data_IF_869676556454
#
_entry.id   IF_869676556454
#
_cell.length_a   1.000
_cell.length_b   1.000
_cell.length_c   1.000
_cell.angle_alpha   90.00
_cell.angle_beta   90.00
_cell.angle_gamma   90.00
#
_symmetry.space_group_name_H-M   'P 1'
#
loop_
_entity.id
_entity.type
_entity.pdbx_description
1 polymer ?
#
# COMPACT_ATOMS: atom_id res chain seq x y z
N UNK A 1 -21.81 0.97 28.95
CA UNK A 1 -22.43 1.04 28.30
C UNK A 1 -23.13 -0.67 28.11
N UNK A 2 -23.41 -0.56 29.85
CA UNK A 2 -23.77 -2.16 30.63
C UNK A 2 -25.16 -3.14 30.06
N UNK A 3 -25.92 -2.47 29.00
CA UNK A 3 -26.75 -3.02 27.85
C UNK A 3 -26.91 -3.01 26.55
N UNK A 4 -26.02 -2.98 26.38
CA UNK A 4 -25.79 -2.58 24.71
C UNK A 4 -24.70 -4.15 24.50
N UNK A 5 -24.86 -5.01 23.45
CA UNK A 5 -24.33 -5.55 23.02
C UNK A 5 -23.74 -5.86 21.09
N UNK A 6 -22.84 -6.07 20.98
CA UNK A 6 -22.23 -5.56 19.72
C UNK A 6 -21.37 -6.69 19.60
N UNK A 7 -21.61 -8.24 18.66
CA UNK A 7 -20.97 -9.12 18.12
C UNK A 7 -21.17 -9.22 16.38
N UNK A 8 -19.47 -8.81 16.13
CA UNK A 8 -20.04 -8.89 14.40
C UNK A 8 -20.02 -10.26 13.87
N UNK A 9 -19.55 -11.15 14.69
CA UNK A 9 -20.16 -12.97 13.85
C UNK A 9 -21.34 -13.30 15.13
N UNK A 10 -22.74 -12.46 15.29
CA UNK A 10 -24.04 -12.65 16.03
C UNK A 10 -24.78 -13.03 14.57
N UNK A 11 -24.90 -14.23 14.33
CA UNK A 11 -26.20 -14.25 13.08
C UNK A 11 -27.63 -14.85 14.08
N UNK A 12 -27.88 -14.67 14.87
CA UNK A 12 -28.98 -14.65 15.38
C UNK A 12 -29.97 -13.41 15.52
N UNK A 13 -31.23 -14.02 15.36
CA UNK A 13 -32.17 -13.14 14.36
C UNK A 13 -32.99 -12.41 15.55
N UNK A 14 -32.82 -12.46 17.09
CA UNK A 14 -33.28 -12.06 18.25
C UNK A 14 -33.01 -11.34 18.91
N UNK A 15 -33.60 -9.83 18.84
CA UNK A 15 -33.37 -8.45 19.30
C UNK A 15 -32.54 -8.64 20.60
N UNK A 16 -32.89 -8.88 21.66
CA UNK A 16 -32.69 -9.64 22.90
C UNK A 16 -31.55 -10.37 23.13
N UNK A 17 -30.20 -10.49 23.22
CA UNK A 17 -29.57 -11.79 24.05
C UNK A 17 -29.63 -11.40 25.62
N UNK A 18 -29.77 -12.93 26.24
CA UNK A 18 -29.97 -12.98 27.83
C UNK A 18 -28.43 -14.40 28.00
N UNK A 19 -27.81 -13.46 28.62
CA UNK A 19 -26.45 -14.19 28.80
C UNK A 19 -26.35 -15.59 29.95
N UNK A 20 -25.22 -15.64 30.17
CA UNK A 20 -25.37 -16.57 31.14
C UNK A 20 -25.67 -16.74 32.41
N UNK A 21 -25.38 -15.52 32.79
CA UNK A 21 -25.96 -14.90 34.49
C UNK A 21 -27.50 -14.34 34.41
N UNK A 22 -28.36 -14.49 33.09
CA UNK A 22 -29.58 -14.38 32.77
C UNK A 22 -29.86 -12.41 32.75
N UNK A 23 -28.64 -11.75 32.66
CA UNK A 23 -28.74 -10.62 32.03
C UNK A 23 -28.93 -10.26 30.70
N UNK A 24 -29.56 -9.35 30.96
CA UNK A 24 -30.64 -8.94 29.04
C UNK A 24 -29.65 -8.24 28.49
N UNK A 25 -29.36 -8.12 27.26
CA UNK A 25 -28.38 -7.51 26.48
C UNK A 25 -29.28 -6.88 25.25
N UNK A 26 -29.23 -5.61 24.80
CA UNK A 26 -29.99 -5.04 23.51
C UNK A 26 -28.63 -5.34 22.52
N UNK A 27 -28.98 -5.83 21.23
CA UNK A 27 -28.15 -6.43 19.97
C UNK A 27 -27.95 -4.60 19.12
N UNK A 28 -27.07 -3.84 19.48
CA UNK A 28 -26.99 -2.56 18.81
C UNK A 28 -27.41 -2.87 17.04
N UNK A 29 -27.16 -3.79 16.22
CA UNK A 29 -27.40 -3.83 15.20
C UNK A 29 -29.00 -3.56 14.82
N UNK A 30 -29.90 -3.83 15.55
CA UNK A 30 -31.18 -3.61 15.59
C UNK A 30 -31.88 -2.45 15.69
N UNK A 31 -30.77 -1.22 16.28
CA UNK A 31 -31.06 0.03 16.18
C UNK A 31 -31.01 0.67 14.60
N UNK A 32 -30.77 0.07 14.03
CA UNK A 32 -30.81 0.17 12.28
C UNK A 32 -32.32 0.39 12.00
N UNK A 33 -32.88 -0.80 12.56
CA UNK A 33 -34.45 -1.04 11.55
C UNK A 33 -35.45 0.08 12.97
N UNK A 34 -34.76 1.10 13.58
CA UNK A 34 -35.92 1.91 14.02
C UNK A 34 -35.29 2.88 13.69
N UNK A 35 -35.23 3.57 12.46
CA UNK A 35 -35.19 4.50 12.09
C UNK A 35 -36.02 5.60 11.90
N UNK A 36 -37.41 5.09 12.13
CA UNK A 36 -38.56 5.74 12.40
C UNK A 36 -38.76 6.50 13.63
N UNK A 37 -39.23 7.58 13.94
CA UNK A 37 -40.24 7.42 15.61
C UNK A 37 -40.80 6.60 15.67
N UNK A 38 -42.05 6.42 14.71
CA UNK A 38 -42.72 5.42 15.11
C UNK A 38 -42.57 3.85 15.58
N UNK A 39 -41.77 3.60 14.48
CA UNK A 39 -40.90 2.03 15.04
C UNK A 39 -40.56 2.44 15.99
N UNK A 40 -39.51 3.03 16.84
CA UNK A 40 -39.32 3.32 18.12
C UNK A 40 -40.16 3.06 19.03
N UNK A 41 -41.55 4.14 19.09
CA UNK A 41 -42.30 3.83 20.21
C UNK A 41 -42.77 2.45 19.90
N UNK A 42 -43.29 2.06 18.80
CA UNK A 42 -44.21 0.86 18.82
C UNK A 42 -42.78 -0.76 19.76
N UNK A 43 -41.64 -0.75 19.12
CA UNK A 43 -40.63 -1.43 19.77
C UNK A 43 -40.57 -0.94 21.15
N UNK A 44 -40.27 0.09 21.91
CA UNK A 44 -41.22 0.55 23.23
C UNK A 44 -42.15 0.18 24.17
N UNK A 45 -43.37 -0.35 23.50
CA UNK A 45 -44.76 -0.60 23.79
C UNK A 45 -44.45 -1.57 24.20
N UNK A 46 -44.11 -2.15 23.29
CA UNK A 46 -44.21 -3.61 23.17
C UNK A 46 -43.72 -4.91 23.84
N UNK A 47 -45.03 -5.44 24.57
CA UNK A 47 -44.94 -6.72 25.71
C UNK A 47 -43.49 -7.35 25.26
N UNK A 48 -43.20 -7.91 23.75
CA UNK A 48 -42.21 -9.18 23.96
C UNK A 48 -40.53 -8.50 24.66
N UNK A 49 -40.60 -7.62 24.44
CA UNK A 49 -38.55 -6.87 24.98
C UNK A 49 -39.36 -6.80 26.36
N UNK A 50 -39.94 -6.15 27.27
CA UNK A 50 -40.51 -6.01 28.49
C UNK A 50 -39.08 -5.29 29.53
N UNK A 51 -39.06 -3.92 28.75
CA UNK A 51 -37.63 -2.99 29.12
C UNK A 51 -37.98 -2.30 30.48
N UNK A 52 -37.12 -2.36 31.24
CA UNK A 52 -36.70 -1.13 32.16
C UNK A 52 -36.97 0.39 31.27
N UNK A 53 -37.56 1.14 33.06
CA UNK A 53 -37.11 2.74 32.44
C UNK A 53 -35.78 3.58 32.12
N UNK A 54 -34.73 2.61 32.74
CA UNK A 54 -33.59 2.71 32.23
C UNK A 54 -32.68 2.32 31.39
N UNK A 55 -33.64 1.04 30.82
CA UNK A 55 -33.23 0.47 30.05
C UNK A 55 -33.60 1.22 28.33
N UNK A 56 -34.65 1.76 28.68
CA UNK A 56 -35.40 2.98 27.40
C UNK A 56 -34.65 3.84 27.56
N UNK A 57 -34.26 4.63 28.58
CA UNK A 57 -33.37 5.89 28.41
C UNK A 57 -31.95 5.65 28.31
N UNK A 58 -31.37 4.43 27.92
CA UNK A 58 -30.20 4.01 27.30
C UNK A 58 -30.82 3.87 25.89
N UNK A 59 -31.53 3.06 25.50
CA UNK A 59 -32.07 3.15 24.16
C UNK A 59 -31.94 4.33 23.16
N UNK A 60 -32.94 5.09 24.20
CA UNK A 60 -32.56 6.79 23.61
C UNK A 60 -31.57 7.31 23.37
N UNK A 61 -31.02 7.35 24.17
CA UNK A 61 -29.58 7.84 23.89
C UNK A 61 -28.67 7.61 22.94
N UNK A 62 -28.92 5.98 22.89
CA UNK A 62 -28.32 5.43 21.72
C UNK A 62 -28.70 5.85 20.46
N UNK A 63 -30.35 6.08 20.32
CA UNK A 63 -31.02 6.16 19.37
C UNK A 63 -30.76 7.74 18.60
N UNK A 64 -30.50 8.24 19.95
CA UNK A 64 -29.92 9.69 19.39
C UNK A 64 -28.72 9.95 19.14
N UNK A 65 -27.94 9.09 19.74
CA UNK A 65 -26.57 9.40 18.81
C UNK A 65 -26.39 8.95 17.80
N UNK A 66 -26.67 7.93 16.89
CA UNK A 66 -26.83 7.15 16.09
C UNK A 66 -27.04 7.89 15.03
N UNK A 67 -28.92 8.53 15.04
CA UNK A 67 -30.29 9.14 13.84
C UNK A 67 -29.92 10.89 14.32
N UNK A 68 -29.41 11.40 15.46
CA UNK A 68 -29.53 12.63 15.68
C UNK A 68 -28.85 13.57 14.38
N UNK A 69 -29.61 14.52 13.67
CA UNK A 69 -29.21 15.31 12.61
C UNK A 69 -28.46 16.69 13.29
N UNK A 70 -28.10 16.81 14.38
CA UNK A 70 -27.47 18.01 15.17
C UNK A 70 -25.84 18.04 15.27
N UNK A 71 -25.41 19.06 15.19
CA UNK A 71 -24.28 19.45 15.22
C UNK A 71 -22.90 18.33 15.60
N UNK A 72 -23.68 17.31 16.25
CA UNK A 72 -22.83 16.16 17.27
C UNK A 72 -22.69 14.94 16.58
N UNK A 73 -22.91 14.88 15.34
CA UNK A 73 -22.56 13.77 14.42
C UNK A 73 -21.55 13.12 14.43
N UNK A 74 -21.49 11.65 15.26
CA UNK A 74 -19.90 10.91 15.55
C UNK A 74 -19.19 10.95 13.92
N UNK A 75 -20.32 10.85 12.92
CA UNK A 75 -20.18 9.50 12.06
C UNK A 75 -20.85 10.46 10.77
N UNK A 76 -19.77 11.46 10.47
CA UNK A 76 -19.52 12.13 9.32
C UNK A 76 -19.40 11.39 7.58
N UNK A 77 -19.91 11.61 6.87
CA UNK A 77 -19.62 10.99 5.62
C UNK A 77 -19.67 11.70 4.44
N UNK A 78 -18.70 11.92 2.91
CA UNK A 78 -19.04 12.62 2.15
C UNK A 78 -19.18 11.65 0.88
N UNK A 79 -20.66 11.80 -0.09
CA UNK A 79 -20.66 11.13 -1.15
C UNK A 79 -19.55 12.04 -2.43
N UNK A 80 -18.78 10.74 -2.42
CA UNK A 80 -18.12 10.92 -4.13
C UNK A 80 -18.59 10.32 -5.20
N UNK A 81 -19.31 11.27 -6.42
CA UNK A 81 -20.02 10.84 -7.26
C UNK A 81 -18.89 10.13 -8.52
N UNK A 82 -17.61 11.26 -8.35
CA UNK A 82 -17.11 10.08 -9.63
C UNK A 82 -15.91 8.84 -8.95
N UNK A 83 -16.46 8.44 -10.17
CA UNK A 83 -16.09 7.19 -10.26
C UNK A 83 -14.51 6.94 -10.50
N UNK A 84 -13.83 7.78 -10.19
CA UNK A 84 -12.01 7.99 -10.64
C UNK A 84 -11.22 7.27 -9.19
N UNK A 85 -10.63 6.64 -9.42
CA UNK A 85 -10.00 5.69 -8.26
C UNK A 85 -8.55 6.62 -6.87
N UNK A 86 -8.60 7.76 -8.55
CA UNK A 86 -7.28 8.84 -7.85
C UNK A 86 -7.95 9.69 -7.37
N UNK A 87 -9.25 9.82 -7.52
CA UNK A 87 -10.16 11.41 -6.71
C UNK A 87 -10.43 10.52 -5.50
N UNK A 88 -10.95 9.36 -5.47
CA UNK A 88 -11.56 8.66 -4.14
C UNK A 88 -10.23 8.75 -3.19
N UNK A 89 -8.61 8.24 -3.42
CA UNK A 89 -7.84 8.11 -3.06
C UNK A 89 -6.84 9.64 -2.05
N UNK A 90 -7.11 10.39 -3.36
CA UNK A 90 -6.98 11.70 -2.93
C UNK A 90 -7.58 12.61 -1.29
N UNK A 91 -9.14 12.07 -1.85
CA UNK A 91 -9.65 12.64 -0.51
C UNK A 91 -9.35 11.39 0.85
N UNK A 92 -9.37 10.03 0.18
CA UNK A 92 -8.78 9.56 1.88
C UNK A 92 -7.39 9.96 1.90
N UNK A 93 -6.55 10.27 1.41
CA UNK A 93 -5.39 10.93 2.53
C UNK A 93 -5.60 12.21 2.88
N UNK A 94 -6.21 13.30 2.15
CA UNK A 94 -6.40 14.10 2.93
C UNK A 94 -7.31 14.33 3.74
N UNK A 95 -8.58 13.27 4.36
CA UNK A 95 -8.95 13.11 5.74
C UNK A 95 -7.59 12.64 6.63
N UNK A 96 -7.29 11.65 6.16
CA UNK A 96 -6.59 11.00 7.26
C UNK A 96 -4.41 12.03 7.46
N UNK A 97 -5.01 13.19 7.36
CA UNK A 97 -4.03 13.89 7.02
C UNK A 97 -3.76 14.36 8.42
N UNK A 98 -5.38 14.14 9.41
CA UNK A 98 -5.26 15.11 10.92
C UNK A 98 -4.63 14.24 11.77
N UNK A 99 -4.07 12.80 11.07
CA UNK A 99 -3.83 11.84 12.41
C UNK A 99 -2.63 10.72 11.53
N UNK A 100 -2.26 9.56 12.02
CA UNK A 100 -1.21 9.00 11.11
C UNK A 100 -1.44 9.02 10.15
N UNK A 101 -0.35 9.59 9.25
CA UNK A 101 -0.21 9.78 7.74
C UNK A 101 -0.30 8.68 6.96
N UNK A 102 -1.04 8.05 5.96
CA UNK A 102 -0.68 7.31 5.00
C UNK A 102 -0.41 7.83 4.38
N UNK A 103 0.67 7.21 3.60
CA UNK A 103 1.57 7.71 2.68
C UNK A 103 1.02 7.14 1.59
N UNK A 104 1.16 8.22 0.54
CA UNK A 104 0.59 7.63 -1.06
C UNK A 104 1.56 6.17 -1.56
N UNK A 105 2.51 6.22 -0.89
CA UNK A 105 3.27 4.53 -1.42
C UNK A 105 2.47 3.44 -0.43
N UNK A 106 1.59 3.64 0.99
CA UNK A 106 0.74 2.61 1.51
C UNK A 106 -0.93 2.02 0.49
N UNK A 107 -0.96 2.87 -0.13
CA UNK A 107 -2.42 3.15 -0.91
C UNK A 107 -1.76 2.23 -1.95
N UNK A 108 -0.95 2.52 -2.48
CA UNK A 108 -0.21 2.22 -4.07
C UNK A 108 0.26 0.36 -3.78
N UNK A 109 0.77 0.30 -2.51
CA UNK A 109 1.30 -0.94 -2.31
C UNK A 109 0.00 -1.52 -2.07
N UNK A 110 -1.19 -1.16 -0.98
CA UNK A 110 -2.35 -2.37 -0.91
C UNK A 110 -3.19 -2.26 -2.41
N UNK A 111 -3.12 -1.10 -3.47
CA UNK A 111 -3.94 -1.68 -5.01
C UNK A 111 -2.84 -2.48 -5.23
N UNK A 112 -1.18 -2.53 -5.57
CA UNK A 112 -0.84 -3.59 -5.98
C UNK A 112 -1.40 -5.58 -5.53
N UNK A 113 -1.19 -5.21 -4.32
CA UNK A 113 -1.49 -6.35 -3.46
C UNK A 113 -3.09 -7.09 -3.72
N UNK A 114 -3.80 -6.30 -3.70
CA UNK A 114 -5.13 -6.83 -4.51
C UNK A 114 -5.84 -7.02 -5.73
N UNK A 115 -4.34 -6.92 -6.46
CA UNK A 115 -4.24 -7.17 -7.96
C UNK A 115 -3.52 -8.47 -8.60
N UNK A 116 -2.81 -8.85 -7.81
CA UNK A 116 -2.09 -9.66 -7.89
C UNK A 116 -2.63 -10.95 -7.62
N UNK A 117 -2.93 -12.09 -8.72
CA UNK A 117 -3.57 -12.97 -8.61
C UNK A 117 -2.94 -14.67 -8.19
N UNK A 118 -2.06 -14.43 -8.81
CA UNK A 118 -0.93 -16.33 -8.29
C UNK A 118 -0.03 -16.10 -7.16
N UNK A 119 0.43 -14.67 -6.55
CA UNK A 119 1.29 -14.78 -5.26
C UNK A 119 0.95 -13.46 -4.89
N UNK A 120 1.09 -13.89 -2.98
CA UNK A 120 1.16 -12.98 -2.09
C UNK A 120 1.85 -11.37 -2.39
N UNK A 121 1.58 -10.88 -3.03
CA UNK A 121 2.08 -9.22 -3.21
C UNK A 121 2.70 -8.86 -2.00
N UNK A 122 2.12 -9.18 -0.83
CA UNK A 122 2.41 -8.48 0.28
C UNK A 122 3.54 -9.53 1.00
N UNK A 123 3.67 -10.70 0.98
CA UNK A 123 4.52 -11.43 1.54
C UNK A 123 5.80 -11.93 0.89
N UNK A 124 5.73 -11.43 -0.48
CA UNK A 124 6.92 -11.50 -1.21
C UNK A 124 7.21 -9.96 -1.17
N UNK A 125 7.31 -8.66 -1.14
CA UNK A 125 7.74 -7.33 -1.15
C UNK A 125 8.15 -7.38 0.29
N UNK A 126 7.49 -8.06 0.90
CA UNK A 126 8.51 -7.47 2.70
C UNK A 126 9.33 -8.69 3.06
N UNK A 127 9.62 -10.34 2.47
CA UNK A 127 10.30 -10.72 2.54
C UNK A 127 11.55 -10.67 1.91
N UNK A 128 11.42 -9.72 1.06
CA UNK A 128 12.74 -8.98 -0.54
C UNK A 128 13.37 -8.09 0.75
N UNK A 129 12.25 -7.23 0.73
CA UNK A 129 13.22 -6.43 1.83
C UNK A 129 13.84 -6.58 3.22
N UNK A 130 12.86 -7.36 4.07
CA UNK A 130 13.66 -8.10 4.94
C UNK A 130 14.66 -8.90 4.42
N UNK A 131 14.91 -9.43 3.71
CA UNK A 131 16.42 -10.46 3.17
C UNK A 131 17.49 -9.27 3.02
N UNK A 132 16.87 -7.55 2.02
CA UNK A 132 18.26 -6.92 2.01
C UNK A 132 18.65 -6.05 3.48
N UNK A 133 17.40 -6.10 3.80
CA UNK A 133 17.85 -5.24 5.18
C UNK A 133 18.93 -5.96 6.62
N UNK A 134 17.97 -7.39 6.30
CA UNK A 134 18.84 -8.09 7.73
C UNK A 134 20.06 -9.20 7.25
N UNK A 135 19.93 -9.31 6.18
CA UNK A 135 20.70 -10.47 5.37
C UNK A 135 21.94 -9.38 4.84
N UNK A 136 21.90 -8.67 3.71
CA UNK A 136 22.42 -7.70 3.23
C UNK A 136 23.61 -6.39 3.90
N UNK A 137 22.80 -6.12 4.88
CA UNK A 137 22.76 -4.92 5.92
C UNK A 137 22.63 -3.57 5.56
N UNK A 138 21.26 -3.29 4.24
CA UNK A 138 20.94 -2.17 3.57
C UNK A 138 19.63 -1.92 4.63
N UNK A 139 19.06 -0.62 4.81
CA UNK A 139 17.90 -0.12 4.84
C UNK A 139 16.61 0.79 3.57
N UNK A 140 15.96 -0.31 2.81
CA UNK A 140 14.87 -0.32 1.89
C UNK A 140 13.62 -0.44 2.50
N UNK A 141 12.83 0.69 1.89
CA UNK A 141 11.24 0.33 2.46
C UNK A 141 10.19 -0.23 1.32
N UNK A 142 9.77 -0.84 1.21
CA UNK A 142 8.56 -1.31 -0.04
C UNK A 142 8.62 -0.17 -0.78
N UNK A 143 8.64 0.98 -0.38
CA UNK A 143 8.53 2.07 -1.57
C UNK A 143 9.77 1.95 -2.01
N UNK A 144 11.01 1.82 -2.03
CA UNK A 144 12.10 1.46 -2.88
C UNK A 144 11.52 0.29 -3.62
N UNK A 145 10.80 -0.68 -3.97
CA UNK A 145 10.34 -1.67 -4.15
C UNK A 145 8.96 -1.49 -5.94
N UNK A 146 7.83 -0.62 -4.97
CA UNK A 146 7.09 0.06 -5.94
C UNK A 146 7.72 0.63 -6.84
N UNK A 147 9.00 1.38 -6.10
CA UNK A 147 9.73 2.80 -7.37
C UNK A 147 10.07 2.16 -8.22
N UNK A 148 11.07 0.88 -8.28
CA UNK A 148 11.69 0.14 -8.71
C UNK A 148 10.78 -0.41 -10.08
N UNK A 149 9.75 -0.90 -9.95
CA UNK A 149 8.83 -0.82 -10.89
C UNK A 149 8.55 0.19 -12.00
N UNK A 150 8.42 1.27 -11.00
CA UNK A 150 8.21 2.54 -12.29
C UNK A 150 9.75 2.12 -12.64
N UNK A 151 10.70 2.33 -12.35
CA UNK A 151 11.89 2.99 -13.03
C UNK A 151 12.28 2.03 -13.82
N UNK A 152 11.37 0.45 -13.95
CA UNK A 152 12.07 -0.46 -14.61
C UNK A 152 11.08 -0.01 -16.13
N UNK A 153 9.84 0.06 -16.15
CA UNK A 153 8.81 -0.19 -16.96
C UNK A 153 7.60 1.10 -17.33
N UNK A 154 7.67 2.10 -16.21
CA UNK A 154 6.96 3.25 -16.77
C UNK A 154 7.70 4.33 -17.08
N UNK A 155 6.68 5.18 -17.37
CA UNK A 155 7.67 7.01 -18.40
C UNK A 155 7.91 7.58 -17.61
N UNK A 156 7.10 8.09 -16.22
CA UNK A 156 6.57 8.57 -15.05
C UNK A 156 7.27 7.60 -13.52
N UNK A 157 8.13 8.49 -13.11
CA UNK A 157 8.72 7.71 -11.89
C UNK A 157 7.99 8.40 -10.61
N UNK A 158 6.67 8.86 -10.38
CA UNK A 158 6.27 9.47 -9.81
C UNK A 158 5.09 8.10 -9.33
N UNK A 159 4.61 8.38 -7.69
CA UNK A 159 3.71 7.67 -7.63
C UNK A 159 2.48 8.08 -7.59
N UNK A 160 1.56 7.55 -8.42
CA UNK A 160 0.26 7.98 -8.79
C UNK A 160 -0.42 6.60 -9.58
N UNK A 161 -1.93 6.66 -8.84
CA UNK A 161 -2.74 5.55 -9.43
C UNK A 161 -2.59 4.82 -10.51
N UNK A 162 -2.39 5.81 -11.51
CA UNK A 162 -2.56 5.65 -12.97
C UNK A 162 -1.48 5.28 -13.71
N UNK A 163 -0.23 5.22 -12.52
CA UNK A 163 0.90 4.56 -12.82
C UNK A 163 0.58 3.04 -13.07
N UNK A 164 -0.48 2.58 -12.01
CA UNK A 164 -0.22 1.47 -11.89
C UNK A 164 -1.60 0.69 -12.23
N UNK A 165 -2.09 1.22 -12.99
CA UNK A 165 -3.89 0.68 -13.99
C UNK A 165 -3.21 -0.01 -15.19
N UNK A 166 -4.18 -0.59 -15.66
CA UNK A 166 -3.74 -1.02 -17.60
C UNK A 166 -2.95 -2.22 -16.97
N UNK A 167 -3.25 -3.17 -16.32
CA UNK A 167 -2.63 -4.19 -16.29
C UNK A 167 -0.79 -4.34 -15.87
N UNK A 168 -0.62 -3.09 -15.81
CA UNK A 168 0.85 -2.54 -14.82
C UNK A 168 1.14 -3.86 -14.26
N UNK A 169 0.48 -3.51 -13.31
CA UNK A 169 0.89 -5.06 -11.97
C UNK A 169 0.31 -6.51 -12.10
N UNK A 170 -0.20 -6.79 -13.08
CA UNK A 170 -0.49 -8.06 -13.53
C UNK A 170 1.20 -8.22 -14.43
N UNK A 171 1.37 -7.41 -15.01
CA UNK A 171 2.77 -7.87 -15.62
C UNK A 171 4.28 -7.72 -15.29
N UNK A 172 3.76 -6.73 -13.92
CA UNK A 172 4.99 -6.67 -12.67
C UNK A 172 4.42 -8.38 -11.83
N UNK A 173 4.16 -9.16 -11.57
CA UNK A 173 3.61 -10.35 -11.20
C UNK A 173 4.19 -11.55 -12.06
N UNK A 174 3.72 -11.27 -12.99
CA UNK A 174 4.42 -12.38 -14.16
C UNK A 174 6.33 -12.24 -14.64
N UNK A 175 6.55 -10.80 -14.50
CA UNK A 175 7.88 -10.54 -13.94
C UNK A 175 9.15 -10.78 -12.93
N UNK A 176 8.13 -10.16 -11.57
CA UNK A 176 8.34 -10.27 -10.76
C UNK A 176 9.66 -11.74 -10.26
N UNK A 177 9.94 -12.55 -10.59
CA UNK A 177 11.03 -13.53 -10.55
C UNK A 177 12.34 -13.36 -10.72
N UNK A 178 12.46 -12.38 -12.05
CA UNK A 178 13.59 -11.55 -12.63
C UNK A 178 13.88 -10.09 -11.60
N UNK A 179 12.83 -9.22 -11.72
CA UNK A 179 13.04 -7.98 -10.80
C UNK A 179 13.32 -8.63 -9.63
N UNK A 180 12.72 -9.33 -8.55
CA UNK A 180 13.21 -9.90 -7.58
C UNK A 180 14.64 -10.49 -7.35
N UNK A 181 15.35 -10.98 -8.12
CA UNK A 181 16.43 -11.53 -8.53
C UNK A 181 17.55 -10.30 -8.84
N UNK A 182 17.18 -9.78 -9.41
CA UNK A 182 17.78 -7.98 -9.97
C UNK A 182 17.92 -7.67 -9.16
N UNK A 183 16.98 -7.17 -8.06
CA UNK A 183 17.31 -6.04 -7.09
C UNK A 183 18.20 -6.71 -5.92
N UNK A 184 17.99 -8.35 -5.54
CA UNK A 184 18.98 -9.00 -4.99
C UNK A 184 20.52 -9.04 -5.25
N UNK A 185 20.79 -9.28 -6.29
CA UNK A 185 21.85 -9.36 -7.05
C UNK A 185 22.78 -7.58 -7.18
N UNK A 186 22.14 -7.18 -7.19
CA UNK A 186 22.26 -5.62 -7.36
C UNK A 186 23.08 -5.11 -5.44
N UNK A 187 22.10 -5.17 -5.41
CA UNK A 187 22.41 -5.50 -3.35
C UNK A 187 23.47 -6.57 -3.12
N UNK A 188 23.78 -7.20 -3.52
CA UNK A 188 24.91 -8.35 -3.31
C UNK A 188 25.87 -7.29 -3.65
N UNK A 189 26.00 -7.15 -4.63
CA UNK A 189 26.93 -6.86 -5.92
C UNK A 189 27.55 -5.53 -5.18
N UNK A 190 26.42 -4.55 -4.29
CA UNK A 190 27.15 -3.60 -3.57
C UNK A 190 27.34 -3.72 -2.45
N UNK A 191 27.02 -4.71 -1.83
CA UNK A 191 28.13 -5.53 -0.45
C UNK A 191 29.42 -6.02 -0.55
N UNK A 192 29.55 -6.76 -1.65
CA UNK A 192 30.75 -6.78 -2.13
C UNK A 192 31.42 -5.78 -2.53
N UNK A 193 31.33 -4.79 -3.02
CA UNK A 193 32.05 -3.21 -2.48
C UNK A 193 32.27 -2.85 -1.33
N UNK A 194 32.15 -2.93 -0.38
CA UNK A 194 32.03 -2.73 0.45
C UNK A 194 30.79 -1.97 1.38
N UNK A 195 29.78 -1.26 0.47
CA UNK A 195 28.40 -0.45 0.85
C UNK A 195 27.78 -1.36 1.70
N UNK A 196 26.85 -0.67 2.41
CA UNK A 196 26.00 -1.13 3.31
C UNK A 196 24.79 0.36 3.96
N UNK A 197 23.78 0.04 4.61
CA UNK A 197 23.25 1.25 4.43
C UNK A 197 23.53 2.84 5.75
N UNK A 198 24.51 2.66 5.91
CA UNK A 198 25.60 4.02 6.27
C UNK A 198 26.66 4.50 5.10
N UNK A 199 26.87 3.80 4.50
CA UNK A 199 27.63 4.25 3.47
C UNK A 199 27.06 4.91 2.20
N UNK A 200 26.16 3.96 2.03
CA UNK A 200 25.14 4.59 0.74
C UNK A 200 24.14 5.63 1.03
N UNK A 201 24.89 6.64 0.30
CA UNK A 201 23.91 8.57 0.88
C UNK A 201 22.53 8.34 -0.02
N UNK A 202 22.08 7.80 -0.53
CA UNK A 202 20.68 7.51 -1.39
C UNK A 202 20.27 6.05 -2.24
N UNK A 203 19.18 5.53 -1.83
CA UNK A 203 18.63 4.64 -2.33
C UNK A 203 18.57 4.65 -3.40
N UNK A 204 18.06 5.74 -4.12
CA UNK A 204 17.74 5.77 -5.38
C UNK A 204 18.77 6.05 -6.54
N UNK A 205 20.39 5.84 -5.72
CA UNK A 205 21.23 5.62 -6.72
C UNK A 205 21.41 4.51 -7.18
N UNK A 206 20.42 3.51 -6.51
CA UNK A 206 20.63 1.83 -6.42
C UNK A 206 19.47 1.58 -7.63
N UNK A 207 18.49 2.16 -8.16
CA UNK A 207 17.88 2.49 -9.45
C UNK A 207 18.41 1.75 -10.85
N UNK A 208 19.12 2.92 -11.34
CA UNK A 208 20.42 2.56 -12.28
C UNK A 208 20.80 1.44 -12.28
N UNK A 209 21.40 0.93 -11.63
CA UNK A 209 22.16 -0.35 -11.65
C UNK A 209 20.94 -1.51 -11.87
N UNK A 210 20.57 -1.33 -10.76
CA UNK A 210 18.98 -2.64 -10.88
C UNK A 210 18.09 -2.91 -12.55
N UNK A 211 18.09 -1.25 -12.82
CA UNK A 211 17.60 -1.31 -14.55
C UNK A 211 18.76 -1.58 -15.42
N UNK A 212 20.35 -1.48 -15.25
CA UNK A 212 21.26 -2.15 -16.10
C UNK A 212 21.19 -3.51 -15.70
N UNK A 213 21.31 -4.25 -15.08
CA UNK A 213 21.27 -5.38 -14.56
C UNK A 213 20.30 -6.18 -15.24
N UNK A 214 18.92 -6.07 -14.65
CA UNK A 214 17.87 -6.33 -15.34
C UNK A 214 17.92 -6.39 -16.81
N UNK A 215 17.68 -5.29 -17.51
CA UNK A 215 17.52 -5.15 -19.23
C UNK A 215 18.67 -5.78 -19.98
N UNK A 216 19.84 -5.86 -19.37
CA UNK A 216 20.85 -6.63 -19.84
C UNK A 216 21.02 -8.52 -19.34
N UNK A 217 20.16 -8.40 -18.37
CA UNK A 217 19.86 -10.08 -18.27
C UNK A 217 21.18 -10.66 -17.70
N UNK A 218 21.97 -10.04 -16.46
CA UNK A 218 22.90 -10.27 -16.07
C UNK A 218 23.28 -10.84 -14.47
N UNK A 219 21.70 -11.17 -14.46
CA UNK A 219 20.70 -11.63 -12.96
C UNK A 219 22.05 -12.80 -12.24
N UNK A 220 22.57 -13.71 -13.51
CA UNK A 220 22.93 -15.20 -13.04
C UNK A 220 24.68 -14.97 -13.07
N UNK A 221 25.16 -14.06 -13.67
CA UNK A 221 26.39 -14.06 -13.40
C UNK A 221 27.02 -12.72 -13.66
N UNK A 222 26.17 -12.09 -13.00
CA UNK A 222 27.01 -10.46 -12.07
C UNK A 222 28.11 -10.22 -11.42
N UNK A 223 27.98 -11.46 -10.45
CA UNK A 223 28.73 -11.33 -9.11
C UNK A 223 30.09 -11.96 -9.49
N UNK A 224 30.21 -13.22 -10.13
CA UNK A 224 31.75 -14.16 -10.28
C UNK A 224 31.65 -14.06 -11.88
N UNK A 225 30.88 -14.13 -12.52
CA UNK A 225 31.52 -14.46 -13.91
C UNK A 225 33.15 -13.44 -14.27
N UNK A 226 33.30 -13.98 -15.35
CA UNK A 226 35.05 -12.98 -15.57
C UNK A 226 34.51 -12.44 -16.38
N UNK A 227 33.78 -13.20 -17.29
CA UNK A 227 33.15 -11.78 -18.60
C UNK A 227 32.51 -10.62 -18.36
N UNK A 228 32.06 -10.95 -16.97
CA UNK A 228 31.11 -9.39 -16.85
C UNK A 228 32.08 -8.43 -15.47
N UNK A 229 33.43 -8.98 -15.50
CA UNK A 229 34.33 -8.14 -15.41
C UNK A 229 34.40 -6.39 -15.14
N UNK A 230 34.43 -6.11 -16.18
CA UNK A 230 33.97 -4.54 -17.29
C UNK A 230 32.64 -4.27 -16.51
N UNK A 231 31.88 -4.88 -16.78
CA UNK A 231 30.54 -4.30 -15.82
C UNK A 231 30.12 -4.14 -14.88
N UNK A 232 31.34 -4.62 -13.90
CA UNK A 232 31.37 -4.84 -12.45
C UNK A 232 32.40 -3.39 -11.88
N UNK A 233 32.69 -3.28 -12.73
CA UNK A 233 33.98 -2.04 -12.79
C UNK A 233 32.84 -0.80 -13.22
N UNK A 234 32.16 -0.70 -14.36
CA UNK A 234 31.64 0.28 -14.68
C UNK A 234 30.20 1.03 -13.69
N UNK A 235 29.73 -0.45 -12.95
CA UNK A 235 28.61 -0.32 -11.81
C UNK A 235 29.50 0.25 -10.76
N UNK A 236 30.37 0.04 -10.48
CA UNK A 236 31.35 0.31 -9.27
C UNK A 236 32.10 2.00 -9.55
N UNK A 237 32.56 2.25 -10.13
CA UNK A 237 32.52 3.83 -10.89
C UNK A 237 31.30 4.39 -10.93
N UNK A 238 30.04 3.68 -11.36
CA UNK A 238 28.83 4.29 -11.29
C UNK A 238 28.73 4.74 -9.70
N UNK A 239 28.32 3.68 -9.00
CA UNK A 239 27.79 3.97 -7.66
C UNK A 239 29.00 4.73 -6.69
N UNK A 240 30.11 5.06 -6.93
CA UNK A 240 31.10 5.69 -5.97
C UNK A 240 31.28 6.98 -6.60
N UNK A 241 30.89 7.28 -7.58
CA UNK A 241 30.51 8.59 -8.14
C UNK A 241 29.09 9.45 -7.84
N UNK A 242 28.47 8.92 -7.52
CA UNK A 242 27.04 9.19 -6.95
C UNK A 242 26.96 9.41 -5.37
N UNK A 243 27.79 8.71 -4.83
CA UNK A 243 27.93 8.53 -3.79
C UNK A 243 28.72 9.86 -2.98
N UNK A 244 29.33 9.96 -3.93
CA UNK A 244 30.61 11.51 -3.73
C UNK A 244 30.13 13.08 -4.07
N UNK A 245 29.46 12.43 -5.04
CA UNK A 245 28.63 14.16 -5.91
C UNK A 245 27.13 14.02 -5.87
N UNK A 246 26.60 13.13 -4.86
CA UNK A 246 25.60 13.40 -4.39
C UNK A 246 24.42 14.03 -5.45
N UNK A 247 24.16 13.31 -6.30
CA UNK A 247 23.40 13.95 -7.45
C UNK A 247 21.66 13.87 -6.97
N UNK A 248 21.65 13.05 -6.59
CA UNK A 248 19.66 12.86 -5.46
C UNK A 248 19.68 13.42 -4.20
N UNK A 249 20.16 14.37 -4.10
CA UNK A 249 20.22 14.98 -2.84
C UNK A 249 19.10 15.93 -2.63
N UNK A 250 18.62 16.36 -3.82
CA UNK A 250 17.24 17.30 -4.30
C UNK A 250 16.27 16.76 -4.89
N UNK A 251 15.75 17.20 -6.20
CA UNK A 251 14.88 16.37 -6.58
C UNK A 251 15.08 15.23 -7.49
N UNK A 252 15.66 14.04 -6.61
CA UNK A 252 15.78 12.66 -6.78
C UNK A 252 15.03 12.05 -8.14
N UNK A 253 13.97 12.20 -8.12
CA UNK A 253 12.51 11.55 -9.16
C UNK A 253 13.21 12.26 -11.02
N UNK A 254 13.39 13.74 -10.85
CA UNK A 254 14.07 14.38 -11.78
C UNK A 254 15.14 13.65 -12.51
N UNK A 255 16.45 13.48 -11.42
CA UNK A 255 17.47 12.83 -11.64
C UNK A 255 17.19 11.56 -12.52
N UNK A 256 16.23 10.87 -11.86
CA UNK A 256 16.08 9.27 -11.92
C UNK A 256 14.95 9.20 -13.53
N UNK A 257 14.26 10.52 -13.93
CA UNK A 257 14.02 10.52 -15.07
C UNK A 257 14.84 10.74 -16.46
N UNK A 258 15.84 11.29 -15.72
CA UNK A 258 16.89 11.92 -16.93
C UNK A 258 17.47 10.82 -17.55
N UNK A 259 18.04 10.09 -16.18
CA UNK A 259 19.04 8.94 -16.38
C UNK A 259 18.28 7.81 -16.78
N UNK A 260 16.99 7.74 -16.25
CA UNK A 260 16.20 6.63 -17.62
C UNK A 260 15.95 7.01 -18.97
N UNK A 261 15.84 8.50 -19.15
CA UNK A 261 15.55 8.24 -21.00
C UNK A 261 16.98 8.12 -21.46
N UNK A 262 17.92 8.71 -20.46
CA UNK A 262 19.64 8.19 -21.33
C UNK A 262 19.94 6.20 -21.35
N UNK A 263 19.16 5.85 -20.61
CA UNK A 263 18.95 4.16 -20.67
C UNK A 263 18.48 3.55 -21.69
N UNK A 264 16.72 4.18 -21.83
CA UNK A 264 15.87 4.03 -22.82
C UNK A 264 16.66 3.72 -24.38
N UNK A 265 17.44 5.00 -24.49
CA UNK A 265 18.08 5.84 -25.89
C UNK A 265 19.16 4.08 -25.87
N UNK A 266 20.22 4.20 -25.11
CA UNK A 266 20.96 3.35 -25.01
C UNK A 266 20.65 1.92 -25.43
N UNK A 267 19.71 1.71 -24.78
CA UNK A 267 19.17 -0.03 -24.69
C UNK A 267 18.48 -0.22 -25.93
N UNK A 268 17.80 0.57 -26.07
CA UNK A 268 17.04 0.17 -27.72
C UNK A 268 15.49 -0.01 -27.28
N UNK A 269 15.53 -0.30 -25.76
CA UNK A 269 14.23 -0.63 -25.15
C UNK A 269 12.68 -0.45 -24.99
N UNK A 270 11.79 -1.01 -26.19
CA UNK A 270 11.17 -0.98 -26.34
C UNK A 270 9.71 -1.19 -25.01
N UNK A 271 10.59 -1.06 -23.74
CA UNK A 271 9.94 -1.58 -22.94
C UNK A 271 8.89 -1.29 -22.53
N UNK A 272 8.33 0.15 -22.36
CA UNK A 272 7.17 1.55 -22.74
C UNK A 272 6.29 1.17 -23.51
N UNK A 273 6.48 0.40 -24.63
CA UNK A 273 5.70 0.20 -25.96
C UNK A 273 4.95 -1.16 -25.11
N UNK A 274 5.75 -1.85 -24.57
CA UNK A 274 4.69 -3.31 -23.92
C UNK A 274 4.01 -2.58 -23.03
N UNK A 275 4.46 -1.69 -22.34
CA UNK A 275 3.46 -1.12 -21.07
C UNK A 275 2.22 0.07 -21.69
N UNK A 276 2.34 0.41 -22.53
CA UNK A 276 1.95 1.89 -22.93
C UNK A 276 0.41 1.80 -24.09
N UNK A 277 0.61 0.16 -24.90
CA UNK A 277 0.06 -0.51 -26.03
C UNK A 277 -1.10 -1.57 -25.48
N UNK A 278 -1.58 -1.01 -23.70
CA UNK A 278 -2.33 -1.64 -23.39
C UNK A 278 -3.51 -0.54 -22.96
N UNK A 279 -4.57 -0.64 -24.28
CA UNK A 279 -5.69 0.42 -23.96
C UNK A 279 -6.82 -0.36 -23.59
#
# INVERSE_FOLDING_TARGET
>A
YEFLWLDRNDTKEKVIYIDKFEQKWFKCKHILELKMFHNMKKFWESPDYNFTEQELEKLGEFYTLIFSTSNNTKINYYLEEDDKPEKAVNIFIRINSGGTSLDYSDILFSYAVANWQNKDARTEINDLVDYINNNLGFNISKDFILKAFLFLYHSQIKFQINSFENGFIRKIEEKWSNIKTSIIKTFVLLKNFGLNSKTLSSNNAVFPIVYYIYHKNLTENIIDAISLKNDREIIKKYILGAILLKPFGGSGDNVLTNIRKVFIKEFNNNSEEEFNNIK
#
